data_IF_353404332018
#
_entry.id   IF_353404332018
#
_cell.length_a   1.000
_cell.length_b   1.000
_cell.length_c   1.000
_cell.angle_alpha   90.00
_cell.angle_beta   90.00
_cell.angle_gamma   90.00
#
_symmetry.space_group_name_H-M   'P 1'
#
loop_
_entity.id
_entity.type
_entity.pdbx_description
1 polymer ?
#
# COMPACT_ATOMS: atom_id res chain seq x y z
N UNK A 1 -17.44 -13.75 3.51
CA UNK A 1 -16.41 -13.72 4.62
C UNK A 1 -16.26 -14.65 5.59
N UNK A 2 -16.07 -15.96 5.90
CA UNK A 2 -15.71 -16.46 7.17
C UNK A 2 -15.41 -16.11 8.06
N UNK A 3 -15.68 -16.66 9.06
CA UNK A 3 -15.09 -15.30 10.75
C UNK A 3 -14.93 -16.59 11.74
N UNK A 4 -13.86 -16.81 12.39
CA UNK A 4 -13.57 -17.60 13.11
C UNK A 4 -13.02 -16.94 14.49
N UNK A 5 -13.79 -16.70 15.65
CA UNK A 5 -13.44 -15.84 16.51
C UNK A 5 -13.39 -16.94 18.03
N UNK A 6 -12.11 -17.79 17.95
CA UNK A 6 -12.06 -18.82 19.13
C UNK A 6 -12.00 -18.23 20.36
N UNK A 7 -12.13 -17.10 20.13
CA UNK A 7 -11.89 -15.86 21.62
C UNK A 7 -12.40 -14.41 21.62
N UNK A 8 -13.03 -13.86 22.30
CA UNK A 8 -13.43 -12.37 22.49
C UNK A 8 -12.74 -11.95 23.55
N UNK A 9 -12.64 -10.48 23.04
CA UNK A 9 -11.42 -9.39 24.08
C UNK A 9 -10.08 -9.19 23.55
N UNK A 10 -9.61 -7.99 23.89
CA UNK A 10 -7.95 -8.09 23.55
C UNK A 10 -7.63 -6.92 24.56
N UNK A 11 -6.45 -6.78 25.22
CA UNK A 11 -5.72 -5.85 25.52
C UNK A 11 -5.18 -4.46 24.29
N UNK A 12 -5.50 -3.37 24.53
CA UNK A 12 -5.00 -2.21 23.60
C UNK A 12 -2.98 -1.85 23.56
N UNK A 13 -2.32 -1.98 22.85
CA UNK A 13 -0.59 -2.35 23.23
C UNK A 13 -0.42 -1.03 21.66
N UNK A 14 -1.08 -0.55 21.45
CA UNK A 14 -0.36 0.84 20.40
C UNK A 14 -1.88 2.05 20.13
N UNK A 15 -0.97 2.60 19.20
CA UNK A 15 -1.51 4.11 18.77
C UNK A 15 -3.26 3.63 17.88
N UNK A 16 -3.06 2.56 17.26
CA UNK A 16 -4.04 2.10 16.55
C UNK A 16 -5.25 1.56 17.20
N UNK A 17 -4.94 1.11 19.11
CA UNK A 17 -6.28 0.47 19.23
C UNK A 17 -6.87 1.33 20.16
N UNK A 18 -6.53 2.60 20.06
CA UNK A 18 -7.34 3.86 20.50
C UNK A 18 -8.76 3.52 20.19
N UNK A 19 -9.48 4.00 19.27
CA UNK A 19 -10.75 3.70 18.55
C UNK A 19 -10.95 2.90 18.44
N UNK A 20 -10.61 1.32 18.89
CA UNK A 20 -10.75 0.04 18.78
C UNK A 20 -12.67 -0.29 18.01
N UNK A 21 -12.67 -1.07 16.85
CA UNK A 21 -14.37 -1.19 17.23
C UNK A 21 -14.88 -2.11 18.21
N UNK A 22 -13.89 -3.30 18.65
CA UNK A 22 -14.58 -4.08 19.63
C UNK A 22 -14.59 -3.75 20.83
N UNK A 23 -13.69 -2.83 21.02
CA UNK A 23 -14.14 -1.76 22.27
C UNK A 23 -15.41 -1.21 22.63
N UNK A 24 -15.39 -0.36 21.12
CA UNK A 24 -16.26 0.48 21.16
C UNK A 24 -17.54 -0.24 21.01
N UNK A 25 -17.99 -1.23 20.29
CA UNK A 25 -19.04 -2.15 20.10
C UNK A 25 -19.76 -2.77 21.56
N UNK A 26 -18.72 -3.29 22.34
CA UNK A 26 -18.85 -4.02 23.50
C UNK A 26 -19.04 -3.31 24.54
N UNK A 27 -18.45 -1.59 24.43
CA UNK A 27 -18.84 -0.24 25.22
C UNK A 27 -20.70 -0.19 24.78
N UNK A 28 -21.20 -0.16 23.92
CA UNK A 28 -22.30 0.14 23.11
C UNK A 28 -23.59 -0.60 23.87
N UNK A 29 -23.20 -2.15 24.37
CA UNK A 29 -23.84 -3.17 25.48
C UNK A 29 -23.03 -3.36 26.41
N UNK A 30 -22.79 -2.43 27.22
CA UNK A 30 -21.96 -2.50 28.49
C UNK A 30 -21.21 -3.81 28.93
N UNK A 31 -20.55 -4.38 28.25
CA UNK A 31 -19.62 -5.36 27.94
C UNK A 31 -18.39 -4.33 28.41
N UNK A 32 -17.18 -5.50 28.92
CA UNK A 32 -15.89 -4.79 29.08
C UNK A 32 -15.01 -5.57 27.78
N UNK A 33 -14.21 -4.89 26.98
CA UNK A 33 -13.51 -5.39 26.09
C UNK A 33 -12.07 -6.28 26.26
N UNK A 34 -12.32 -5.60 27.36
CA UNK A 34 -10.34 -6.21 28.06
C UNK A 34 -10.73 -7.67 28.71
N UNK A 35 -11.88 -8.09 29.26
CA UNK A 35 -12.35 -9.07 29.90
C UNK A 35 -12.07 -10.01 28.50
N UNK A 36 -10.93 -10.71 28.12
CA UNK A 36 -10.57 -12.22 27.20
C UNK A 36 -11.75 -13.04 27.40
N UNK A 37 -11.99 -13.87 26.79
CA UNK A 37 -12.98 -14.99 27.24
C UNK A 37 -13.34 -15.78 25.78
N UNK A 38 -12.71 -17.33 26.15
CA UNK A 38 -13.29 -18.46 25.02
C UNK A 38 -14.87 -18.46 24.56
N UNK A 39 -14.86 -18.24 23.62
CA UNK A 39 -16.74 -18.42 22.92
C UNK A 39 -16.85 -19.46 22.45
N UNK A 40 -18.44 -19.28 22.36
CA UNK A 40 -18.96 -20.93 21.71
C UNK A 40 -18.21 -21.25 20.39
N UNK A 41 -17.36 -20.48 19.65
CA UNK A 41 -16.87 -20.27 18.45
C UNK A 41 -15.60 -21.22 18.26
N UNK A 42 -15.01 -21.44 19.17
CA UNK A 42 -13.60 -21.90 19.89
C UNK A 42 -13.80 -23.09 18.20
N UNK A 43 -14.69 -24.02 18.32
CA UNK A 43 -14.30 -25.40 17.64
C UNK A 43 -15.18 -25.36 16.48
N UNK A 44 -15.20 -24.01 16.08
CA UNK A 44 -16.24 -23.82 14.35
C UNK A 44 -15.32 -24.27 13.49
N UNK A 45 -14.17 -24.55 13.09
CA UNK A 45 -13.37 -25.52 11.84
C UNK A 45 -14.15 -26.55 11.78
N UNK A 46 -13.98 -27.35 13.20
CA UNK A 46 -14.35 -28.90 13.02
C UNK A 46 -16.15 -29.11 13.63
N UNK A 47 -16.75 -28.22 13.86
CA UNK A 47 -18.71 -27.49 14.34
C UNK A 47 -18.90 -28.62 12.18
N UNK A 48 -19.87 -29.63 12.58
CA UNK A 48 -20.17 -29.86 11.29
C UNK A 48 -21.88 -29.90 11.29
N UNK A 49 -22.79 -29.34 10.29
CA UNK A 49 -24.04 -29.21 10.19
C UNK A 49 -24.94 -30.90 10.68
N UNK A 50 -25.97 -31.07 10.63
CA UNK A 50 -26.84 -31.98 10.50
C UNK A 50 -27.26 -33.45 9.81
N UNK A 51 -25.89 -32.91 8.61
CA UNK A 51 -26.14 -33.88 7.17
C UNK A 51 -24.43 -34.31 7.47
N UNK A 52 -23.78 -33.70 8.29
CA UNK A 52 -22.41 -34.48 9.06
C UNK A 52 -21.24 -33.27 8.38
N UNK A 53 -21.48 -32.48 7.54
CA UNK A 53 -20.71 -31.77 6.39
C UNK A 53 -20.18 -30.77 7.10
N UNK A 54 -18.87 -30.28 6.97
CA UNK A 54 -18.32 -29.38 7.73
C UNK A 54 -19.10 -27.39 7.80
N UNK A 55 -19.36 -26.63 8.56
CA UNK A 55 -20.05 -25.42 8.54
C UNK A 55 -19.09 -24.61 7.65
N UNK A 56 -17.79 -24.66 7.95
CA UNK A 56 -16.79 -24.02 6.98
C UNK A 56 -16.31 -25.04 5.90
N UNK A 57 -16.42 -24.40 4.58
CA UNK A 57 -15.88 -25.37 3.44
C UNK A 57 -14.80 -24.09 2.59
N UNK A 58 -14.14 -24.80 2.09
CA UNK A 58 -13.01 -23.88 0.82
C UNK A 58 -13.93 -22.80 0.20
N UNK A 59 -15.41 -23.31 0.03
CA UNK A 59 -16.10 -22.39 -1.16
C UNK A 59 -16.52 -21.37 -0.46
N UNK A 60 -16.00 -20.93 1.04
CA UNK A 60 -16.45 -19.80 2.14
C UNK A 60 -15.23 -18.46 1.48
N UNK A 61 -14.16 -19.03 1.07
CA UNK A 61 -12.70 -18.55 0.58
C UNK A 61 -12.20 -18.54 1.66
N UNK A 62 -11.02 -17.53 2.26
CA UNK A 62 -10.68 -17.10 3.58
C UNK A 62 -11.32 -17.50 4.83
N UNK A 63 -10.85 -18.01 5.65
CA UNK A 63 -11.11 -17.89 7.27
C UNK A 63 -10.02 -16.79 7.48
N UNK A 64 -11.16 -15.49 8.08
CA UNK A 64 -10.20 -14.78 8.95
C UNK A 64 -10.45 -15.02 10.47
N UNK A 65 -9.35 -15.35 11.05
CA UNK A 65 -8.85 -15.57 12.89
C UNK A 65 -9.52 -14.15 13.40
N UNK A 66 -9.86 -14.32 14.94
CA UNK A 66 -9.93 -13.43 15.88
C UNK A 66 -10.02 -11.88 15.27
N UNK A 67 -11.02 -12.14 14.62
CA UNK A 67 -11.65 -10.79 13.99
C UNK A 67 -12.38 -9.53 14.85
N UNK A 68 -12.55 -10.25 16.57
CA UNK A 68 -12.36 -9.47 17.81
C UNK A 68 -11.93 -9.73 18.99
N UNK A 69 -10.75 -10.15 18.86
CA UNK A 69 -9.69 -10.24 19.25
C UNK A 69 -8.22 -10.14 18.92
N UNK A 70 -7.14 -11.08 19.49
CA UNK A 70 -5.39 -10.94 18.65
C UNK A 70 -5.44 -12.41 18.91
N UNK A 71 -4.78 -13.14 18.33
CA UNK A 71 -4.34 -14.31 17.86
C UNK A 71 -3.49 -14.94 19.15
N UNK A 72 -2.26 -14.14 19.47
CA UNK A 72 -1.55 -14.28 20.16
C UNK A 72 -1.43 -13.25 21.61
N UNK A 73 -2.75 -13.56 22.24
CA UNK A 73 -3.04 -13.19 23.44
C UNK A 73 -2.73 -13.61 24.44
N UNK A 74 -1.87 -13.76 26.09
CA UNK A 74 -1.36 -14.02 26.49
C UNK A 74 -2.26 -15.26 27.05
N UNK A 75 -3.60 -14.22 27.50
CA UNK A 75 -5.20 -14.79 28.16
C UNK A 75 -5.38 -15.95 27.20
N UNK A 76 -5.26 -16.19 26.06
CA UNK A 76 -5.01 -17.66 24.98
C UNK A 76 -4.55 -18.63 24.99
N UNK A 77 -3.04 -18.46 25.73
CA UNK A 77 -2.03 -19.27 25.72
C UNK A 77 -2.42 -21.02 26.14
N UNK A 78 -3.76 -20.96 27.12
CA UNK A 78 -4.15 -22.54 27.35
C UNK A 78 -4.84 -22.77 26.11
N UNK A 79 -5.30 -22.31 25.33
CA UNK A 79 -6.28 -22.77 24.49
C UNK A 79 -5.57 -22.72 22.83
N UNK A 80 -4.98 -22.22 22.76
CA UNK A 80 -4.18 -22.13 21.45
C UNK A 80 -3.43 -23.11 20.65
N UNK A 81 -3.53 -24.16 21.51
CA UNK A 81 -2.94 -25.51 20.76
C UNK A 81 -3.67 -26.52 20.31
N UNK A 82 -5.34 -26.19 20.97
CA UNK A 82 -6.15 -26.43 20.03
C UNK A 82 -6.60 -26.09 18.62
N UNK A 83 -6.49 -24.38 18.58
CA UNK A 83 -6.69 -23.74 17.62
C UNK A 83 -5.54 -24.27 16.31
N UNK A 84 -4.13 -24.45 16.91
CA UNK A 84 -3.21 -24.98 15.98
C UNK A 84 -3.47 -26.20 15.17
N UNK A 85 -4.06 -26.79 16.69
CA UNK A 85 -4.43 -28.69 15.85
C UNK A 85 -5.77 -28.32 14.78
N UNK A 86 -6.90 -27.77 15.06
CA UNK A 86 -7.62 -27.54 14.18
C UNK A 86 -7.58 -26.84 12.98
N UNK A 87 -6.36 -25.75 12.90
CA UNK A 87 -5.55 -25.27 11.53
C UNK A 87 -4.99 -26.27 10.58
N UNK A 88 -4.30 -27.14 11.57
CA UNK A 88 -3.56 -28.38 11.06
C UNK A 88 -4.31 -29.29 10.50
N UNK A 89 -5.67 -29.45 10.94
CA UNK A 89 -6.24 -30.66 10.85
C UNK A 89 -7.38 -30.04 9.03
N UNK A 90 -7.49 -28.49 9.35
CA UNK A 90 -8.54 -28.53 7.76
C UNK A 90 -7.31 -27.49 7.15
N UNK A 91 -6.68 -28.12 6.72
CA UNK A 91 -5.65 -27.98 5.67
C UNK A 91 -6.58 -27.80 3.99
N UNK A 92 -7.74 -27.90 3.87
CA UNK A 92 -8.64 -27.37 3.08
C UNK A 92 -9.11 -26.00 3.12
N UNK A 93 -8.49 -25.63 4.39
CA UNK A 93 -9.29 -24.32 4.55
C UNK A 93 -7.67 -23.47 4.64
N UNK A 94 -7.90 -22.17 4.15
CA UNK A 94 -7.00 -20.91 3.85
C UNK A 94 -7.39 -20.24 5.46
N UNK A 95 -6.65 -20.21 6.48
CA UNK A 95 -6.61 -19.39 7.59
C UNK A 95 -5.82 -17.87 7.64
N UNK A 96 -6.48 -16.69 7.71
CA UNK A 96 -5.75 -15.30 7.91
C UNK A 96 -5.55 -15.18 9.02
N UNK A 97 -4.78 -14.63 10.05
CA UNK A 97 -4.41 -14.49 11.21
C UNK A 97 -3.77 -12.82 10.94
N UNK A 98 -4.53 -12.02 11.75
CA UNK A 98 -3.96 -10.59 11.80
C UNK A 98 -3.77 -10.21 13.26
N UNK A 99 -2.76 -9.71 13.55
CA UNK A 99 -2.24 -9.40 14.85
C UNK A 99 -1.10 -7.87 14.74
N UNK A 100 -1.37 -7.69 16.11
CA UNK A 100 -0.39 -6.54 16.49
C UNK A 100 0.90 -6.73 16.89
N UNK A 101 0.50 -8.35 17.66
CA UNK A 101 1.55 -8.31 18.89
C UNK A 101 2.70 -9.95 18.06
N UNK A 102 2.96 -9.62 16.81
CA UNK A 102 3.93 -10.50 15.65
C UNK A 102 5.05 -10.84 16.98
N UNK A 103 5.62 -9.94 17.99
CA UNK A 103 6.65 -10.27 18.53
C UNK A 103 6.65 -11.41 19.64
N UNK A 104 5.28 -11.86 19.46
CA UNK A 104 4.97 -13.31 20.47
C UNK A 104 4.68 -14.69 19.48
N UNK A 105 4.61 -14.21 18.21
CA UNK A 105 4.87 -15.50 17.50
C UNK A 105 5.75 -16.72 17.76
N UNK A 106 6.96 -16.65 18.19
CA UNK A 106 8.11 -17.78 18.14
C UNK A 106 7.61 -18.60 19.41
N UNK A 107 7.26 -17.85 20.36
CA UNK A 107 6.41 -18.14 21.70
C UNK A 107 5.30 -19.65 21.59
N UNK A 108 4.62 -18.39 20.50
CA UNK A 108 3.16 -19.10 20.40
C UNK A 108 2.96 -20.29 19.07
N UNK A 109 3.81 -20.73 18.52
CA UNK A 109 3.75 -21.89 17.49
C UNK A 109 4.26 -23.17 17.86
N UNK A 110 3.31 -24.19 17.04
CA UNK A 110 3.88 -25.23 17.50
C UNK A 110 4.96 -26.00 17.18
N UNK A 111 5.30 -27.44 17.96
CA UNK A 111 6.45 -27.98 18.11
C UNK A 111 7.12 -27.91 16.30
N UNK A 112 6.12 -29.15 15.19
CA UNK A 112 5.95 -29.02 14.39
C UNK A 112 5.41 -27.94 12.93
N UNK A 113 5.65 -26.90 13.61
CA UNK A 113 5.45 -25.65 12.74
C UNK A 113 6.26 -25.55 11.55
N UNK A 114 7.80 -26.24 11.29
CA UNK A 114 8.50 -26.18 10.47
C UNK A 114 9.07 -24.36 9.67
N UNK A 115 9.13 -24.29 8.28
CA UNK A 115 9.11 -23.18 7.68
C UNK A 115 7.73 -22.39 7.94
N UNK A 116 6.77 -22.79 7.89
CA UNK A 116 5.73 -22.22 7.87
C UNK A 116 4.36 -23.02 7.50
N UNK A 117 2.66 -23.10 7.94
CA UNK A 117 1.90 -24.05 6.74
C UNK A 117 1.77 -23.08 5.60
N UNK A 118 1.24 -23.35 4.76
CA UNK A 118 0.92 -23.33 3.85
C UNK A 118 -0.26 -22.86 3.73
N UNK A 119 -1.68 -23.27 4.71
CA UNK A 119 -2.92 -22.58 4.58
C UNK A 119 -2.87 -21.71 5.37
N UNK A 120 -1.74 -20.85 6.13
CA UNK A 120 -2.06 -20.13 7.04
C UNK A 120 -1.00 -18.54 6.26
N UNK A 121 -1.88 -17.65 6.39
CA UNK A 121 -1.78 -16.12 6.29
C UNK A 121 -1.65 -15.36 7.07
N UNK A 122 -0.23 -15.08 7.71
CA UNK A 122 -0.47 -14.06 8.64
C UNK A 122 -0.24 -12.81 8.54
N UNK A 123 -1.13 -11.74 9.10
CA UNK A 123 -1.05 -10.61 8.78
C UNK A 123 -0.32 -9.78 10.44
N UNK A 124 0.66 -8.82 9.63
CA UNK A 124 1.18 -8.01 10.66
C UNK A 124 0.47 -6.59 10.21
N UNK A 125 -0.09 -6.14 11.75
CA UNK A 125 -0.72 -4.48 11.12
C UNK A 125 0.49 -3.49 11.46
N UNK A 126 0.63 -2.42 10.89
CA UNK A 126 1.39 -1.91 10.91
C UNK A 126 1.01 -0.20 10.84
N UNK A 127 0.10 0.50 11.99
CA UNK A 127 -0.66 1.24 11.81
C UNK A 127 0.37 3.07 11.83
N UNK A 128 1.49 3.10 11.35
CA UNK A 128 2.20 3.68 11.26
C UNK A 128 3.86 3.77 11.60
N UNK A 129 4.82 4.70 10.56
CA UNK A 129 6.47 4.16 10.58
C UNK A 129 7.28 3.97 11.71
N UNK A 130 6.58 4.32 13.28
CA UNK A 130 7.29 3.58 14.49
C UNK A 130 6.81 2.11 14.85
N UNK A 131 5.66 2.16 14.79
CA UNK A 131 5.23 0.26 14.41
C UNK A 131 5.52 -0.38 13.35
N UNK A 132 5.95 0.42 11.78
CA UNK A 132 6.13 -0.16 10.66
C UNK A 132 8.18 -0.77 11.25
N UNK A 133 8.83 0.09 11.52
CA UNK A 133 10.38 0.05 12.04
C UNK A 133 10.11 -1.22 13.03
N UNK A 134 9.59 -1.33 14.16
CA UNK A 134 9.50 -2.32 15.53
C UNK A 134 9.22 -3.75 14.64
N UNK A 135 7.84 -3.77 14.34
CA UNK A 135 7.47 -4.98 13.83
C UNK A 135 7.80 -6.38 12.69
N UNK A 136 7.81 -4.96 11.32
CA UNK A 136 8.60 -5.82 10.42
C UNK A 136 9.72 -6.25 10.44
N UNK A 137 10.74 -5.98 10.97
CA UNK A 137 12.17 -7.02 11.14
C UNK A 137 12.28 -8.15 12.35
N UNK A 138 11.37 -8.06 13.06
CA UNK A 138 10.78 -9.14 13.27
C UNK A 138 9.78 -10.37 12.60
N UNK A 139 9.01 -9.89 12.34
CA UNK A 139 7.65 -10.52 11.11
C UNK A 139 8.75 -10.84 10.27
N UNK A 140 9.50 -10.27 9.26
CA UNK A 140 10.65 -11.14 8.24
C UNK A 140 11.37 -12.27 8.79
N UNK A 141 11.80 -11.81 10.38
CA UNK A 141 12.84 -13.20 10.57
C UNK A 141 12.53 -14.10 11.15
N UNK A 142 10.75 -14.49 10.92
CA UNK A 142 9.84 -15.47 11.70
C UNK A 142 9.76 -16.48 10.46
N UNK A 143 9.73 -17.95 11.09
CA UNK A 143 9.50 -18.98 9.56
C UNK A 143 7.93 -19.50 9.40
N UNK A 144 7.95 -18.05 8.37
CA UNK A 144 6.34 -17.74 8.00
C UNK A 144 6.02 -18.02 6.43
N UNK A 145 5.29 -18.59 6.06
CA UNK A 145 5.30 -18.85 4.71
C UNK A 145 4.97 -17.50 4.20
N UNK A 146 3.54 -17.66 4.29
CA UNK A 146 2.75 -16.29 3.64
C UNK A 146 2.83 -15.01 4.36
N UNK A 147 3.06 -14.04 4.35
CA UNK A 147 3.43 -12.36 4.87
C UNK A 147 2.41 -11.41 4.22
N UNK A 148 1.60 -10.92 4.54
CA UNK A 148 0.80 -9.70 4.39
C UNK A 148 1.32 -8.99 5.81
N UNK A 149 0.80 -7.27 5.25
CA UNK A 149 1.17 -6.00 6.07
C UNK A 149 -0.40 -5.38 6.01
N UNK A 150 -0.71 -4.87 7.16
CA UNK A 150 -2.20 -3.97 6.84
C UNK A 150 -1.88 -2.97 7.61
N UNK A 151 -1.60 -1.72 6.66
CA UNK A 151 -1.83 -0.47 7.62
C UNK A 151 -3.60 0.14 7.58
N UNK A 152 -3.62 -0.36 8.38
CA UNK A 152 -4.93 0.04 9.13
C UNK A 152 -5.68 -0.09 10.43
N UNK A 153 -5.77 0.90 11.46
CA UNK A 153 -6.21 2.30 10.58
C UNK A 153 -4.70 2.75 10.30
N UNK A 154 -4.53 3.65 9.15
CA UNK A 154 -3.60 4.35 8.83
C UNK A 154 -3.17 5.54 9.58
N UNK A 155 -2.12 5.69 10.30
CA UNK A 155 -2.14 7.10 11.30
C UNK A 155 -1.06 7.71 11.14
N UNK A 156 -0.84 7.61 9.89
CA UNK A 156 1.00 8.75 9.08
C UNK A 156 1.27 7.96 7.64
N UNK A 157 2.23 8.64 7.37
CA UNK A 157 3.11 8.36 6.46
C UNK A 157 4.27 7.20 7.20
N UNK A 158 3.90 5.78 6.33
CA UNK A 158 4.63 4.94 6.32
C UNK A 158 5.60 4.63 5.08
N UNK A 159 6.95 4.45 4.97
CA UNK A 159 8.09 3.44 4.33
C UNK A 159 8.44 2.53 4.90
N UNK A 160 8.48 1.51 3.57
CA UNK A 160 8.62 -0.15 4.30
C UNK A 160 8.99 -0.43 3.10
N UNK A 161 9.35 0.25 2.04
CA UNK A 161 10.50 -0.32 0.30
C UNK A 161 11.10 -1.11 0.82
N UNK A 162 11.82 -0.88 1.58
CA UNK A 162 13.14 -1.64 2.25
C UNK A 162 13.19 -2.88 2.33
N UNK A 163 12.01 -3.20 3.30
CA UNK A 163 11.34 -4.59 3.64
C UNK A 163 10.77 -5.15 2.78
N UNK A 164 9.90 -4.41 2.06
CA UNK A 164 9.19 -4.97 0.63
C UNK A 164 9.82 -5.58 -0.35
N UNK A 165 11.60 -5.30 -0.66
CA UNK A 165 12.79 -5.45 -1.63
C UNK A 165 13.15 -6.84 -1.11
N UNK A 166 12.50 -7.17 0.44
CA UNK A 166 13.16 -8.69 0.52
C UNK A 166 12.56 -9.87 -0.23
N UNK A 167 11.44 -9.59 -1.07
CA UNK A 167 10.57 -10.49 -1.11
C UNK A 167 9.89 -11.24 -0.68
N UNK A 168 9.83 -11.04 0.65
CA UNK A 168 8.91 -11.94 1.74
C UNK A 168 7.92 -11.61 1.40
N UNK A 169 7.20 -10.35 1.36
CA UNK A 169 5.48 -9.79 1.74
C UNK A 169 4.93 -10.26 0.25
N UNK A 170 3.83 -10.52 0.54
CA UNK A 170 2.91 -11.21 -0.52
C UNK A 170 1.55 -10.12 -1.10
N UNK A 171 1.45 -9.08 0.51
CA UNK A 171 0.65 -8.20 -0.07
C UNK A 171 0.87 -6.96 0.99
N UNK A 172 0.46 -5.84 0.63
CA UNK A 172 -0.45 -4.55 1.68
C UNK A 172 -1.70 -4.40 1.43
N UNK A 173 -2.10 -3.98 2.14
CA UNK A 173 -3.53 -3.49 2.32
C UNK A 173 -3.15 -2.14 3.07
N UNK A 174 -3.86 -0.98 2.99
CA UNK A 174 -4.02 0.54 3.05
C UNK A 174 -5.34 0.88 3.84
N UNK A 175 -6.04 1.68 5.01
CA UNK A 175 -7.36 1.83 5.14
C UNK A 175 -7.18 3.01 6.44
N UNK A 176 -8.12 3.56 6.33
CA UNK A 176 -8.49 5.02 7.33
C UNK A 176 -9.37 4.25 8.31
N UNK A 177 -9.27 4.75 9.41
CA UNK A 177 -10.22 4.28 10.83
C UNK A 177 -11.22 4.99 10.38
N UNK A 178 -12.18 4.09 11.35
CA UNK A 178 -14.07 4.23 11.39
C UNK A 178 -14.31 4.47 12.90
N UNK A 179 -15.68 4.94 12.76
CA UNK A 179 -16.37 5.48 14.02
C UNK A 179 -16.01 6.91 14.17
N UNK A 180 -17.02 7.19 14.81
CA UNK A 180 -17.11 8.64 15.20
C UNK A 180 -15.83 9.46 15.86
N UNK A 181 -15.19 9.00 16.36
CA UNK A 181 -13.90 9.56 16.80
C UNK A 181 -12.71 9.00 15.56
N UNK A 182 -12.81 9.41 14.74
CA UNK A 182 -11.58 8.46 13.31
C UNK A 182 -10.84 9.31 13.70
N UNK A 183 -9.43 9.19 13.72
CA UNK A 183 -8.34 9.78 13.02
C UNK A 183 -8.23 10.55 11.78
N UNK A 184 -7.96 11.48 11.09
CA UNK A 184 -7.72 11.49 9.54
C UNK A 184 -7.08 10.45 9.01
N UNK A 185 -7.03 9.93 7.63
CA UNK A 185 -6.40 9.26 6.89
C UNK A 185 -6.17 9.92 5.24
N UNK A 186 -5.03 10.43 5.10
CA UNK A 186 -4.20 11.41 4.18
C UNK A 186 -4.35 10.23 2.83
N UNK A 187 -5.21 10.55 1.35
CA UNK A 187 -4.45 9.86 0.69
C UNK A 187 -3.30 10.17 0.09
N UNK A 188 -2.20 10.91 0.39
CA UNK A 188 -0.90 10.91 0.22
C UNK A 188 -0.48 9.61 0.84
N UNK A 189 -0.48 9.58 2.02
CA UNK A 189 0.19 8.35 2.90
C UNK A 189 0.06 6.85 1.97
N UNK A 190 -1.60 6.80 1.51
CA UNK A 190 -2.22 5.93 0.57
C UNK A 190 -0.89 5.62 -0.94
N UNK A 191 -0.84 6.71 -1.34
CA UNK A 191 -0.51 7.07 -2.87
C UNK A 191 1.29 6.59 -2.41
N UNK A 192 1.90 6.80 -1.46
CA UNK A 192 3.51 6.81 -1.52
C UNK A 192 3.77 5.11 -1.01
N UNK A 193 2.61 4.54 -0.06
CA UNK A 193 3.07 2.95 0.17
C UNK A 193 2.48 2.12 -1.16
N UNK A 194 1.62 2.96 -1.90
CA UNK A 194 1.27 2.11 -3.15
C UNK A 194 2.47 2.19 -3.94
N UNK A 195 2.67 3.27 -4.41
CA UNK A 195 4.46 3.46 -4.95
C UNK A 195 5.55 2.58 -4.77
N UNK A 196 5.57 2.81 -3.19
CA UNK A 196 6.68 1.67 -3.03
C UNK A 196 6.12 -0.09 -3.66
N UNK A 197 4.93 -0.70 -2.99
CA UNK A 197 4.70 -1.41 -3.48
C UNK A 197 4.21 -2.18 -4.69
N UNK A 198 4.54 -0.78 -5.88
CA UNK A 198 4.75 -1.01 -7.57
C UNK A 198 6.02 -1.66 -7.73
N UNK A 199 7.00 -0.48 -7.21
CA UNK A 199 8.41 -0.59 -7.26
C UNK A 199 9.00 -2.09 -7.14
N UNK A 200 8.17 -2.42 -5.87
CA UNK A 200 8.63 -4.04 -5.24
C UNK A 200 7.56 -5.07 -5.96
N UNK A 201 7.07 -4.73 -6.83
CA UNK A 201 6.03 -5.36 -7.42
C UNK A 201 5.12 -6.35 -6.31
N UNK A 202 4.96 -5.63 -5.12
CA UNK A 202 3.83 -6.07 -4.54
C UNK A 202 2.88 -6.09 -4.61
N UNK A 203 1.78 -6.79 -4.23
CA UNK A 203 -0.01 -6.40 -4.85
C UNK A 203 -0.06 -5.57 -3.61
N UNK A 204 -1.03 -4.58 -3.94
CA UNK A 204 -1.76 -3.41 -2.89
C UNK A 204 -2.92 -3.31 -3.17
N UNK A 205 -3.62 -3.34 -1.92
CA UNK A 205 -5.46 -3.11 -1.55
C UNK A 205 -5.41 -1.37 -1.05
N UNK A 206 -5.91 -0.74 -1.81
CA UNK A 206 -6.30 0.59 -0.58
C UNK A 206 -7.97 -0.28 0.00
N UNK A 207 -8.38 -0.73 1.18
CA UNK A 207 -9.13 -1.06 1.36
C UNK A 207 -10.40 -0.10 1.84
N UNK A 208 -10.14 1.26 2.21
CA UNK A 208 -11.40 1.70 2.73
C UNK A 208 -10.44 3.24 3.37
N UNK A 209 -11.70 3.93 2.88
CA UNK A 209 -10.65 5.78 3.44
C UNK A 209 -10.92 6.18 4.73
N UNK A 210 -11.88 5.26 5.91
CA UNK A 210 -12.30 5.42 6.93
C UNK A 210 -13.56 6.79 6.84
N UNK A 211 -13.76 7.18 7.84
CA UNK A 211 -14.46 8.16 8.58
C UNK A 211 -14.18 9.83 7.92
N UNK A 212 -12.87 9.75 8.51
CA UNK A 212 -11.88 11.34 8.04
C UNK A 212 -10.82 11.00 7.20
N UNK A 213 -11.88 11.65 5.96
CA UNK A 213 -10.36 11.48 4.62
C UNK A 213 -9.91 12.47 4.51
N UNK A 214 -8.62 12.53 4.04
CA UNK A 214 -7.49 13.92 3.59
C UNK A 214 -7.73 13.42 1.93
N UNK A 215 -8.34 14.60 1.19
CA UNK A 215 -7.68 14.48 -0.55
C UNK A 215 -7.70 15.77 -0.80
N UNK A 216 -6.84 16.05 -1.91
CA UNK A 216 -6.29 17.49 -2.16
C UNK A 216 -6.55 18.76 -1.26
N UNK A 217 -5.72 18.65 -0.05
CA UNK A 217 -6.00 19.72 1.15
C UNK A 217 -7.64 19.59 2.01
N UNK A 218 -7.93 19.09 0.90
CA UNK A 218 -9.55 19.24 1.58
C UNK A 218 -10.11 17.91 2.67
N UNK A 219 -11.03 17.67 3.93
CA UNK A 219 -11.12 16.78 4.68
C UNK A 219 -12.92 16.32 4.04
N UNK A 220 -12.61 15.21 3.84
CA UNK A 220 -14.27 14.57 3.83
C UNK A 220 -14.27 13.81 4.77
N UNK A 221 -15.69 13.27 5.45
CA UNK A 221 -16.54 12.91 6.19
C UNK A 221 -17.02 12.41 6.09
N UNK A 222 -16.87 10.92 5.96
CA UNK A 222 -17.61 9.90 5.25
C UNK A 222 -18.55 9.14 5.55
N UNK A 223 -19.70 8.49 5.47
CA UNK A 223 -20.56 7.75 5.89
C UNK A 223 -19.96 6.42 5.87
N UNK A 224 -20.16 5.41 7.03
CA UNK A 224 -19.46 3.97 6.96
C UNK A 224 -19.50 3.42 5.39
N UNK A 225 -20.71 3.13 5.23
CA UNK A 225 -21.56 2.75 3.95
C UNK A 225 -20.44 3.34 2.63
N UNK A 226 -19.91 3.84 2.65
CA UNK A 226 -19.43 4.87 1.74
C UNK A 226 -17.17 4.21 1.79
N UNK A 227 -16.98 3.73 3.00
CA UNK A 227 -15.53 4.05 3.27
C UNK A 227 -15.10 2.83 1.85
N UNK A 228 -15.83 1.58 1.76
CA UNK A 228 -15.08 0.62 1.48
C UNK A 228 -15.48 1.17 -0.27
N UNK A 229 -16.48 1.46 -0.76
CA UNK A 229 -17.15 1.34 -2.09
C UNK A 229 -15.85 2.54 -2.58
N UNK A 230 -15.49 3.80 -1.75
CA UNK A 230 -15.01 4.93 -2.15
C UNK A 230 -13.15 4.85 -2.71
N UNK A 231 -13.02 3.62 -1.79
CA UNK A 231 -11.57 3.24 -1.95
C UNK A 231 -11.84 2.57 -3.59
N UNK A 232 -12.44 1.31 -3.28
CA UNK A 232 -12.93 0.51 -4.71
C UNK A 232 -12.95 1.31 -5.94
N UNK A 233 -13.67 2.74 -5.98
CA UNK A 233 -14.00 3.72 -7.30
C UNK A 233 -12.82 4.76 -7.46
N UNK A 234 -11.44 4.54 -6.27
CA UNK A 234 -10.58 5.46 -6.77
C UNK A 234 -9.60 4.39 -7.75
N UNK A 235 -9.79 3.43 -7.93
CA UNK A 235 -8.60 2.23 -9.20
C UNK A 235 -7.54 2.31 -8.27
N UNK A 236 -7.47 2.79 -6.60
CA UNK A 236 -5.50 2.53 -6.33
C UNK A 236 -4.98 1.55 -5.92
N UNK A 237 -5.87 0.29 -5.77
CA UNK A 237 -5.13 -0.93 -5.72
C UNK A 237 -4.74 -1.16 -6.52
N UNK A 238 -3.69 -1.87 -6.37
CA UNK A 238 -2.28 -2.43 -7.22
C UNK A 238 -2.28 -4.27 -7.49
N UNK A 239 -2.37 -4.89 -8.83
CA UNK A 239 -1.90 -6.16 -8.87
C UNK A 239 -1.04 -6.23 -10.08
N UNK A 240 0.05 -6.57 -9.72
CA UNK A 240 1.08 -6.48 -10.67
C UNK A 240 0.53 -6.95 -12.37
N UNK A 241 1.46 -6.40 -13.50
CA UNK A 241 0.88 -6.89 -14.66
C UNK A 241 -0.68 -7.18 -15.03
N UNK A 242 -1.95 -6.37 -14.47
CA UNK A 242 -3.10 -6.27 -14.47
C UNK A 242 -3.66 -5.22 -15.02
N UNK A 243 -3.08 -4.31 -15.71
CA UNK A 243 -3.55 -2.81 -15.71
C UNK A 243 -4.57 -1.83 -15.23
N UNK A 244 -4.30 -2.34 -13.39
CA UNK A 244 -5.16 -1.76 -12.80
C UNK A 244 -5.44 -0.21 -12.82
N UNK A 245 -4.28 0.63 -12.73
CA UNK A 245 -3.95 1.42 -12.97
C UNK A 245 -4.57 2.49 -14.12
N UNK A 246 -5.08 1.56 -15.24
CA UNK A 246 -5.98 2.38 -16.08
C UNK A 246 -7.37 2.36 -15.96
N UNK A 247 -7.87 2.60 -15.04
CA UNK A 247 -8.97 2.34 -14.75
C UNK A 247 -8.96 3.85 -13.87
N UNK A 248 -7.49 3.75 -13.12
CA UNK A 248 -8.00 5.52 -12.33
C UNK A 248 -8.40 6.87 -13.49
N UNK A 249 -8.70 7.44 -12.97
CA UNK A 249 -9.33 8.56 -13.56
C UNK A 249 -8.45 10.36 -13.79
N UNK A 250 -7.97 10.71 -14.49
CA UNK A 250 -7.09 11.67 -13.95
C UNK A 250 -7.15 12.68 -15.34
N UNK A 251 -6.65 13.88 -15.09
CA UNK A 251 -6.67 14.26 -16.54
C UNK A 251 -5.25 15.31 -16.15
N UNK A 252 -4.62 15.73 -17.46
CA UNK A 252 -3.11 15.84 -17.71
C UNK A 252 -3.29 17.95 -17.51
N UNK A 253 -2.47 17.89 -16.82
CA UNK A 253 -2.43 19.57 -16.73
C UNK A 253 -2.10 20.87 -17.63
N UNK A 254 -2.76 21.83 -17.93
CA UNK A 254 -2.44 22.65 -18.46
C UNK A 254 -1.11 22.90 -18.82
N UNK A 255 -0.28 23.24 -19.65
CA UNK A 255 1.44 22.99 -19.59
C UNK A 255 2.04 24.76 -19.39
N UNK A 256 1.30 25.55 -19.59
CA UNK A 256 1.26 26.95 -18.67
C UNK A 256 1.05 26.92 -16.99
N UNK A 257 -0.03 26.85 -16.90
CA UNK A 257 -0.34 26.33 -15.44
C UNK A 257 0.73 25.50 -14.79
N UNK A 258 1.44 24.04 -15.39
CA UNK A 258 2.01 23.50 -14.76
C UNK A 258 3.31 23.86 -14.75
N UNK A 259 4.27 24.99 -15.39
CA UNK A 259 4.94 25.62 -15.38
C UNK A 259 5.19 26.45 -14.40
N UNK A 260 3.84 27.01 -14.39
CA UNK A 260 3.66 28.45 -13.09
C UNK A 260 3.73 28.07 -11.91
N UNK A 261 3.30 26.23 -11.95
CA UNK A 261 3.29 25.40 -10.23
C UNK A 261 5.16 25.25 -9.86
N UNK A 262 5.61 24.95 -11.37
CA UNK A 262 7.18 24.14 -11.43
C UNK A 262 8.12 25.35 -10.82
N UNK A 263 7.73 26.72 -11.49
CA UNK A 263 8.62 27.75 -10.59
C UNK A 263 8.53 28.17 -9.50
N UNK A 264 7.60 27.89 -8.55
CA UNK A 264 7.50 27.84 -7.09
C UNK A 264 8.40 27.05 -6.64
N UNK A 265 8.95 26.01 -7.20
CA UNK A 265 9.54 24.44 -6.08
C UNK A 265 10.44 25.31 -6.49
N UNK A 266 11.17 25.28 -5.22
CA UNK A 266 13.05 25.59 -5.31
C UNK A 266 13.79 24.27 -5.82
N UNK A 267 13.25 23.03 -6.03
CA UNK A 267 13.79 22.36 -6.48
C UNK A 267 14.24 22.62 -7.63
N UNK A 268 13.05 22.38 -8.41
CA UNK A 268 12.77 22.24 -10.01
C UNK A 268 13.68 23.53 -10.40
N UNK A 269 13.50 24.63 -9.76
CA UNK A 269 13.86 25.74 -10.41
C UNK A 269 15.34 25.99 -10.49
N UNK A 270 15.92 25.18 -9.78
CA UNK A 270 17.31 25.80 -9.94
C UNK A 270 18.29 24.66 -10.80
N UNK A 271 17.36 24.32 -12.32
CA UNK A 271 17.90 23.41 -13.50
C UNK A 271 18.04 24.13 -14.21
N UNK A 272 18.95 24.78 -14.86
CA UNK A 272 19.30 25.21 -16.35
C UNK A 272 19.74 24.71 -17.04
N UNK A 273 19.95 24.86 -18.23
CA UNK A 273 20.83 24.46 -19.56
C UNK A 273 22.02 25.31 -19.29
N UNK A 274 23.50 24.93 -19.27
CA UNK A 274 24.98 24.95 -19.44
C UNK A 274 24.71 25.71 -20.94
N UNK A 275 25.76 26.78 -21.14
CA UNK A 275 26.73 26.76 -22.14
C UNK A 275 27.08 25.69 -22.79
N UNK A 276 27.47 24.87 -22.99
CA UNK A 276 27.44 23.01 -23.46
C UNK A 276 26.29 22.61 -23.52
N UNK A 277 25.73 22.91 -23.34
CA UNK A 277 24.34 22.21 -23.53
C UNK A 277 23.47 22.87 -24.27
N UNK A 278 23.55 24.34 -24.48
CA UNK A 278 22.69 25.12 -25.30
C UNK A 278 23.97 24.96 -26.91
N UNK A 279 24.95 25.26 -26.93
CA UNK A 279 25.85 24.82 -27.76
C UNK A 279 25.22 22.99 -28.71
N UNK A 280 25.24 21.85 -27.76
CA UNK A 280 24.72 20.57 -28.56
C UNK A 280 23.43 20.77 -28.66
N UNK A 281 22.48 21.56 -28.06
CA UNK A 281 21.09 22.00 -28.65
C UNK A 281 20.93 22.23 -30.00
N UNK A 282 21.86 23.57 -30.39
CA UNK A 282 22.56 24.01 -31.67
C UNK A 282 22.62 23.38 -32.50
N UNK A 283 23.74 22.34 -32.08
CA UNK A 283 24.68 21.31 -32.52
C UNK A 283 23.58 20.72 -33.90
N UNK A 284 23.05 19.91 -32.47
CA UNK A 284 22.21 18.95 -33.18
C UNK A 284 21.22 19.21 -33.56
N UNK A 285 20.43 20.32 -33.63
CA UNK A 285 18.89 20.49 -33.32
C UNK A 285 17.45 19.78 -33.12
N UNK A 286 16.70 20.88 -33.07
CA UNK A 286 15.41 20.59 -32.01
C UNK A 286 14.92 19.35 -32.16
N UNK A 287 14.74 18.72 -33.49
CA UNK A 287 13.68 17.72 -34.16
C UNK A 287 15.09 16.15 -33.41
N UNK A 288 16.42 16.16 -33.41
CA UNK A 288 17.38 15.42 -32.92
C UNK A 288 17.04 15.68 -31.89
N UNK A 289 17.12 16.53 -30.87
CA UNK A 289 16.69 16.64 -29.21
C UNK A 289 15.28 15.97 -28.61
N UNK A 290 14.44 16.20 -29.46
CA UNK A 290 12.85 15.55 -29.57
C UNK A 290 13.13 14.41 -29.88
N UNK A 291 13.88 13.17 -30.63
CA UNK A 291 14.24 12.05 -30.51
C UNK A 291 14.44 11.40 -29.67
N UNK A 292 15.80 12.14 -28.92
CA UNK A 292 16.42 11.67 -27.70
C UNK A 292 15.04 12.09 -26.86
N UNK A 293 14.40 12.75 -26.63
CA UNK A 293 13.63 12.95 -25.23
C UNK A 293 12.52 11.60 -25.50
N UNK A 294 12.20 11.46 -26.96
CA UNK A 294 11.00 10.17 -26.93
C UNK A 294 11.66 8.71 -26.51
N UNK A 295 13.22 8.34 -27.00
CA UNK A 295 14.08 7.06 -26.44
C UNK A 295 14.18 6.94 -25.41
N UNK A 296 14.61 9.00 -24.31
CA UNK A 296 14.15 8.50 -22.65
C UNK A 296 13.03 8.24 -22.40
N UNK A 297 12.33 8.99 -22.78
CA UNK A 297 10.96 8.59 -22.36
C UNK A 297 10.64 7.07 -22.36
N UNK A 298 10.57 7.03 -23.19
CA UNK A 298 10.43 5.18 -23.39
C UNK A 298 11.04 4.51 -22.55
N UNK A 299 12.52 4.57 -22.85
CA UNK A 299 14.01 3.35 -21.86
C UNK A 299 12.99 3.14 -20.10
N UNK A 300 13.08 4.56 -19.56
CA UNK A 300 13.07 5.16 -18.50
C UNK A 300 11.82 5.34 -17.84
N UNK A 301 11.04 5.56 -18.82
CA UNK A 301 9.49 5.90 -17.79
C UNK A 301 8.02 4.99 -18.47
N UNK A 302 8.33 4.26 -19.52
CA UNK A 302 7.02 3.96 -20.15
C UNK A 302 6.75 2.63 -19.37
N UNK A 303 7.82 1.63 -18.48
CA UNK A 303 6.85 0.45 -18.25
C UNK A 303 5.94 0.97 -16.80
N UNK A 304 5.01 -0.09 -16.45
CA UNK A 304 4.41 -0.20 -15.17
C UNK A 304 5.33 -0.33 -14.20
N UNK A 305 6.33 -0.75 -13.81
CA UNK A 305 7.66 -0.78 -12.99
C UNK A 305 8.30 -0.42 -13.67
N UNK A 306 9.11 0.83 -13.73
CA UNK A 306 10.55 1.13 -14.51
C UNK A 306 11.77 0.89 -13.85
N UNK A 307 12.94 0.33 -14.41
CA UNK A 307 14.03 -0.04 -13.55
C UNK A 307 14.86 1.27 -13.17
N UNK A 308 15.10 1.22 -11.57
CA UNK A 308 15.36 2.23 -10.78
C UNK A 308 14.29 3.15 -10.88
N UNK A 309 13.19 2.92 -10.61
CA UNK A 309 12.02 4.37 -10.44
C UNK A 309 12.67 5.21 -8.97
N UNK A 310 12.33 6.21 -9.67
CA UNK A 310 12.67 7.35 -8.57
C UNK A 310 14.67 8.16 -8.98
N UNK A 311 15.25 7.10 -9.38
CA UNK A 311 16.90 7.19 -9.95
C UNK A 311 17.28 7.09 -11.29
N UNK A 312 16.27 6.76 -11.74
CA UNK A 312 16.56 5.83 -13.19
C UNK A 312 16.98 7.53 -14.61
N UNK A 313 16.87 8.56 -13.88
CA UNK A 313 17.26 9.67 -15.01
C UNK A 313 18.40 10.65 -14.13
N UNK A 314 19.52 10.71 -14.92
CA UNK A 314 20.40 11.05 -14.94
C UNK A 314 20.31 12.67 -14.16
N UNK A 315 21.47 13.13 -13.40
CA UNK A 315 21.43 14.88 -13.20
C UNK A 315 21.90 15.63 -14.15
N UNK A 316 22.89 15.16 -15.12
CA UNK A 316 23.69 15.85 -16.15
C UNK A 316 23.78 14.85 -17.09
N UNK A 317 24.87 15.49 -18.19
CA UNK A 317 25.25 14.68 -19.46
C UNK A 317 24.31 14.41 -20.56
N UNK A 318 23.13 15.13 -20.45
CA UNK A 318 22.01 15.41 -21.75
C UNK A 318 21.22 16.58 -21.47
N UNK A 319 20.64 17.39 -22.34
CA UNK A 319 20.13 18.50 -21.88
C UNK A 319 18.15 18.34 -21.99
N UNK A 320 17.92 17.01 -22.08
CA UNK A 320 16.93 16.38 -22.05
C UNK A 320 16.99 15.80 -20.56
N UNK A 321 18.05 15.17 -19.79
CA UNK A 321 18.19 15.00 -18.23
C UNK A 321 17.81 16.27 -17.81
N UNK A 322 18.42 17.45 -18.14
CA UNK A 322 18.40 18.16 -17.38
C UNK A 322 16.76 19.06 -17.38
N UNK A 323 16.15 18.91 -18.26
CA UNK A 323 14.55 18.96 -18.82
C UNK A 323 13.93 18.40 -17.63
N UNK A 324 14.08 16.81 -17.58
CA UNK A 324 13.39 15.99 -17.19
C UNK A 324 13.29 16.29 -15.35
N UNK A 325 14.46 16.57 -15.21
CA UNK A 325 14.41 16.79 -13.32
C UNK A 325 13.92 18.57 -13.23
N UNK A 326 13.51 19.37 -14.59
CA UNK A 326 13.16 20.58 -14.19
C UNK A 326 11.71 20.91 -14.30
N UNK A 327 11.64 20.01 -15.27
CA UNK A 327 9.73 20.08 -15.55
C UNK A 327 8.85 18.54 -15.11
N UNK A 328 9.99 18.16 -13.67
CA UNK A 328 9.32 17.23 -13.26
C UNK A 328 8.62 15.45 -13.90
N UNK A 329 9.70 15.21 -15.13
CA UNK A 329 9.23 13.94 -15.80
C UNK A 329 10.34 13.17 -16.08
N UNK A 330 11.23 12.65 -14.31
CA UNK A 330 12.06 12.26 -14.01
C UNK A 330 11.75 10.76 -13.47
N UNK A 331 10.46 10.95 -12.97
CA UNK A 331 10.24 9.30 -12.46
C UNK A 331 8.76 9.11 -12.04
N UNK A 332 7.87 7.90 -11.90
CA UNK A 332 6.97 7.99 -11.89
C UNK A 332 6.50 8.95 -10.74
N UNK A 333 7.03 8.72 -9.53
CA UNK A 333 6.15 9.57 -8.68
C UNK A 333 5.76 11.82 -9.07
N UNK A 334 6.89 11.69 -9.85
CA UNK A 334 6.90 13.17 -10.36
C UNK A 334 5.85 13.09 -11.31
N UNK A 335 5.62 12.11 -12.37
CA UNK A 335 4.49 12.36 -12.92
C UNK A 335 3.07 11.74 -12.73
N UNK A 336 3.41 11.57 -11.20
CA UNK A 336 1.79 11.18 -10.92
C UNK A 336 1.80 12.56 -10.10
N UNK A 337 2.63 13.22 -9.58
CA UNK A 337 2.49 14.27 -8.64
C UNK A 337 2.63 15.65 -9.59
N UNK A 338 2.73 15.50 -10.68
CA UNK A 338 3.35 17.05 -11.19
C UNK A 338 2.48 17.08 -12.14
N UNK A 339 2.08 15.93 -13.37
CA UNK A 339 1.48 15.65 -14.65
C UNK A 339 0.46 15.00 -14.09
N UNK A 340 0.04 14.07 -12.70
CA UNK A 340 -1.68 13.69 -12.41
C UNK A 340 -1.58 12.23 -13.67
N UNK A 341 -0.48 11.83 -13.87
CA UNK A 341 0.01 10.51 -14.24
C UNK A 341 0.05 9.37 -13.64
N UNK A 342 -0.59 8.54 -13.38
CA UNK A 342 -0.75 7.24 -11.94
C UNK A 342 0.28 6.63 -12.15
N UNK A 343 0.92 6.25 -10.99
CA UNK A 343 1.92 5.37 -11.15
C UNK A 343 1.34 3.81 -11.58
N UNK A 344 2.29 2.82 -11.45
CA UNK A 344 1.68 1.22 -12.20
C UNK A 344 1.43 1.44 -12.99
N UNK A 345 1.21 2.09 -14.22
CA UNK A 345 0.73 2.34 -15.86
C UNK A 345 1.18 2.04 -16.83
N UNK A 346 1.60 1.19 -17.61
CA UNK A 346 2.09 1.45 -18.93
C UNK A 346 1.57 3.18 -19.69
N UNK A 347 3.00 3.55 -20.06
CA UNK A 347 2.61 4.73 -20.74
C UNK A 347 1.88 4.88 -22.06
N UNK A 348 0.77 5.13 -22.36
CA UNK A 348 -0.21 5.47 -23.89
C UNK A 348 0.78 6.19 -24.42
N UNK A 349 1.11 6.24 -25.84
CA UNK A 349 1.64 6.88 -26.74
C UNK A 349 0.92 8.25 -26.60
N UNK A 350 -0.36 8.70 -26.30
CA UNK A 350 -0.14 10.13 -25.63
C UNK A 350 0.03 10.78 -25.02
N UNK A 351 0.69 9.69 -23.83
CA UNK A 351 1.17 10.28 -22.34
C UNK A 351 2.59 10.47 -22.97
N UNK A 352 3.30 9.70 -23.54
CA UNK A 352 4.84 9.60 -23.94
C UNK A 352 4.96 10.79 -24.68
N UNK A 353 3.81 11.12 -25.44
CA UNK A 353 3.77 12.51 -26.61
C UNK A 353 3.63 13.83 -25.72
N UNK A 354 2.90 13.64 -24.91
CA UNK A 354 2.38 14.92 -23.93
C UNK A 354 3.60 15.02 -22.94
N UNK A 355 4.54 13.98 -22.54
CA UNK A 355 5.80 14.47 -21.51
C UNK A 355 6.85 14.94 -22.65
N UNK A 356 7.05 14.12 -23.39
CA UNK A 356 8.38 15.16 -24.89
C UNK A 356 7.76 16.14 -25.16
N UNK A 357 6.70 16.81 -25.44
CA UNK A 357 5.96 18.33 -25.94
C UNK A 357 6.93 19.39 -24.23
N UNK A 358 6.00 18.78 -23.12
CA UNK A 358 6.79 19.39 -21.91
C UNK A 358 8.36 19.64 -22.11
N UNK A 359 9.23 18.69 -22.09
CA UNK A 359 10.41 18.60 -21.90
C UNK A 359 10.86 19.62 -23.44
N UNK A 360 10.76 19.57 -24.74
CA UNK A 360 11.21 20.41 -25.54
C UNK A 360 10.35 22.19 -25.42
N UNK A 361 9.10 22.34 -24.36
CA UNK A 361 8.70 23.43 -24.15
C UNK A 361 9.86 24.10 -23.33
N UNK A 362 10.12 23.22 -22.32
CA UNK A 362 11.13 23.85 -21.49
C UNK A 362 12.72 24.46 -21.67
N UNK A 363 13.00 23.27 -22.74
CA UNK A 363 14.40 23.43 -23.48
C UNK A 363 14.14 24.21 -24.44
N UNK A 364 13.32 24.88 -24.86
CA UNK A 364 12.78 26.18 -26.35
C UNK A 364 13.03 26.99 -25.36
N UNK A 365 12.37 27.20 -23.67
CA UNK A 365 12.16 28.51 -22.89
C UNK A 365 14.07 29.09 -22.37
N UNK A 366 14.45 27.50 -22.19
CA UNK A 366 16.14 27.70 -21.82
C UNK A 366 16.77 28.32 -23.07
N UNK A 367 16.51 27.87 -24.06
CA UNK A 367 17.12 28.41 -25.14
C UNK A 367 17.48 30.03 -25.76
N UNK A 368 16.23 30.63 -25.07
CA UNK A 368 16.24 32.17 -25.16
C UNK A 368 16.07 32.85 -23.78
N UNK A 369 16.30 32.22 -22.48
CA UNK A 369 17.12 32.88 -21.60
C UNK A 369 18.54 33.12 -22.01
#
# INVERSE_FOLDING_TARGET
MAIWNPWHGCHKISAGCANCYVYRRDESIGKDASVVAKTGDYDLPLKKNRQGEYKLSAEDGIVFACMTSDFFLEDADEWRQGCWDMIRRRQDLHFHIITKRIDRFAQCIPSDWGDGWDNVTLCCTCENQDRTDYRLPIFLSLPIKHREVICEPMLGEINMEKHLSTGLIEHVSCGGESGENARPCDLRWIQEVRRECIRCAVPFTFRQTGAVFIKDGRTYHLDRKLHISQAKKSGYSYIPNMGMADAIKYKLPDRGALFARLSRSDFRNRFHLSAKDKAYVTEKGMETIRSHARDFVEKRLSAENPENDGKQTPMKGHPVFIAQHAAACCCRSCLEKWHNIPSGKVLTEGERSYIVDVLMEWIEREMHL
#
